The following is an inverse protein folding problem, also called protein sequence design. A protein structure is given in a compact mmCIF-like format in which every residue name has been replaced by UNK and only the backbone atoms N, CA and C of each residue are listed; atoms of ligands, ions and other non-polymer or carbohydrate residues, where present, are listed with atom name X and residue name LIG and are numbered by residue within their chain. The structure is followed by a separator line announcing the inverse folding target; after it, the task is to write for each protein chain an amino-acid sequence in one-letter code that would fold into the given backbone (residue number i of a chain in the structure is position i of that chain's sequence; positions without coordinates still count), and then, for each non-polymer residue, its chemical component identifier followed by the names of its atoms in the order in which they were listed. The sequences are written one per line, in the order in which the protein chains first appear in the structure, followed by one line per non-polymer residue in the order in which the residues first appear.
data_IF_370118305004
#
_entry.id   IF_370118305004
#
_cell.length_a   1.000
_cell.length_b   1.000
_cell.length_c   1.000
_cell.angle_alpha   90.00
_cell.angle_beta   90.00
_cell.angle_gamma   90.00
#
_symmetry.space_group_name_H-M   'P 1'
#
loop_
_entity.id
_entity.type
_entity.pdbx_description
1 polymer ?
#
# COMPACT_ATOMS: atom_id res chain seq x y z
N UNK A 1 -49.97 -10.20 3.81
CA UNK A 1 -48.93 -11.33 4.81
C UNK A 1 -47.41 -10.92 4.52
N UNK A 2 -46.82 -10.34 5.81
CA UNK A 2 -45.23 -10.10 6.00
C UNK A 2 -44.46 -11.17 5.93
N UNK A 3 -43.66 -11.35 5.62
CA UNK A 3 -42.24 -12.19 5.85
C UNK A 3 -42.15 -12.96 6.87
N UNK A 4 -41.84 -12.17 7.65
CA UNK A 4 -42.10 -12.50 9.76
C UNK A 4 -42.98 -13.19 10.17
N UNK A 5 -43.93 -13.05 9.14
CA UNK A 5 -45.62 -13.88 9.92
C UNK A 5 -45.66 -15.51 9.24
N UNK A 6 -44.26 -15.92 8.77
CA UNK A 6 -44.30 -17.25 7.89
C UNK A 6 -42.78 -17.76 8.36
N UNK A 7 -42.20 -16.76 8.00
CA UNK A 7 -40.49 -16.93 8.58
C UNK A 7 -39.92 -16.63 9.57
N UNK A 8 -38.83 -17.78 10.10
CA UNK A 8 -38.05 -17.20 11.35
C UNK A 8 -36.93 -16.44 11.03
N UNK A 9 -36.70 -15.11 12.01
CA UNK A 9 -35.61 -14.25 11.85
C UNK A 9 -34.07 -15.00 11.95
N UNK A 10 -33.85 -15.26 11.05
CA UNK A 10 -32.04 -16.03 10.96
C UNK A 10 -31.12 -14.84 12.12
N UNK A 11 -31.43 -13.48 11.20
CA UNK A 11 -30.51 -12.67 12.26
C UNK A 11 -31.01 -12.36 13.06
N UNK A 12 -31.59 -12.93 13.93
CA UNK A 12 -31.74 -12.86 15.65
C UNK A 12 -31.49 -11.43 15.69
N UNK A 13 -32.60 -10.10 15.07
CA UNK A 13 -32.87 -9.17 15.37
C UNK A 13 -32.36 -8.07 14.62
N UNK A 14 -30.78 -8.55 14.46
CA UNK A 14 -30.14 -7.29 14.32
C UNK A 14 -30.37 -6.66 12.94
N UNK A 15 -31.13 -7.10 12.02
CA UNK A 15 -31.87 -5.78 10.78
C UNK A 15 -33.49 -5.70 10.94
N UNK A 16 -34.28 -6.10 12.03
CA UNK A 16 -35.15 -5.93 12.13
C UNK A 16 -36.48 -6.41 11.10
N UNK A 17 -38.00 -6.48 10.84
CA UNK A 17 -38.48 -7.29 10.17
C UNK A 17 -38.31 -6.83 8.63
N UNK A 18 -37.23 -5.89 7.96
CA UNK A 18 -37.53 -5.67 6.52
C UNK A 18 -36.57 -6.21 5.83
N UNK A 19 -37.24 -7.40 5.60
CA UNK A 19 -36.66 -8.82 4.73
C UNK A 19 -36.85 -8.47 3.28
N UNK A 20 -37.45 -7.77 2.91
CA UNK A 20 -37.32 -7.09 0.96
C UNK A 20 -36.22 -6.20 0.84
N UNK A 21 -35.18 -5.36 1.92
CA UNK A 21 -34.40 -4.79 2.11
C UNK A 21 -32.79 -5.56 1.60
N UNK A 22 -32.86 -6.71 1.36
CA UNK A 22 -31.32 -7.87 0.89
C UNK A 22 -32.10 -8.84 0.97
N UNK A 23 -33.24 -9.09 0.64
CA UNK A 23 -33.67 -10.61 -0.26
C UNK A 23 -34.77 -10.47 -1.22
N UNK A 24 -34.48 -11.30 -2.30
CA UNK A 24 -35.80 -11.01 -3.19
C UNK A 24 -36.85 -12.63 -2.79
N UNK A 25 -38.37 -12.62 -3.38
CA UNK A 25 -38.86 -14.02 -3.80
C UNK A 25 -38.27 -14.71 -4.52
N UNK A 26 -37.20 -14.31 -5.59
CA UNK A 26 -36.67 -14.81 -6.27
C UNK A 26 -34.99 -15.68 -5.44
N UNK A 27 -34.46 -14.83 -4.64
CA UNK A 27 -33.26 -15.12 -4.00
C UNK A 27 -33.25 -14.57 -2.75
N UNK A 28 -31.87 -15.33 -2.50
CA UNK A 28 -31.76 -14.21 -1.03
C UNK A 28 -30.67 -13.71 -0.14
N UNK A 29 -30.30 -13.31 -1.81
CA UNK A 29 -28.81 -12.74 -2.06
C UNK A 29 -29.05 -11.17 -2.69
N UNK A 30 -29.47 -10.01 -2.41
CA UNK A 30 -29.56 -8.82 -2.69
C UNK A 30 -28.11 -7.88 -3.18
N UNK A 31 -27.30 -8.42 -3.96
CA UNK A 31 -26.09 -7.26 -3.55
C UNK A 31 -25.92 -6.74 -3.58
N UNK A 32 -26.87 -5.59 -4.18
CA UNK A 32 -26.94 -4.09 -4.58
C UNK A 32 -27.14 -3.33 -2.83
N UNK A 33 -28.13 -4.07 -2.22
CA UNK A 33 -28.51 -3.64 -0.78
C UNK A 33 -27.43 -4.01 0.41
N UNK A 34 -26.47 -5.12 -0.17
CA UNK A 34 -25.79 -5.56 0.44
C UNK A 34 -24.65 -4.27 0.66
N UNK A 35 -24.27 -4.14 -0.71
CA UNK A 35 -22.99 -2.80 -1.13
C UNK A 35 -23.56 -1.30 -0.24
N UNK A 36 -24.93 -1.27 -0.46
CA UNK A 36 -25.58 0.06 0.24
C UNK A 36 -25.47 0.17 1.83
N UNK A 37 -25.72 -1.12 2.23
CA UNK A 37 -25.77 -1.78 3.67
C UNK A 37 -24.73 -1.23 4.15
N UNK A 38 -23.43 -1.72 3.68
CA UNK A 38 -22.01 -1.45 3.89
C UNK A 38 -21.81 -0.27 4.02
N UNK A 39 -21.87 0.61 2.84
CA UNK A 39 -21.57 2.45 2.29
C UNK A 39 -22.26 3.04 3.84
N UNK A 40 -23.46 2.68 4.01
CA UNK A 40 -24.21 3.42 5.02
C UNK A 40 -23.81 3.59 6.27
N UNK A 41 -23.09 2.69 6.23
CA UNK A 41 -22.49 1.68 7.98
C UNK A 41 -20.81 2.40 7.81
N UNK A 42 -20.46 2.84 7.04
CA UNK A 42 -19.11 3.55 7.14
C UNK A 42 -17.80 2.32 6.44
N UNK A 43 -18.34 1.47 5.69
CA UNK A 43 -17.53 0.64 5.35
C UNK A 43 -17.63 0.04 3.76
N UNK A 44 -17.66 1.04 2.65
CA UNK A 44 -18.46 0.69 1.69
C UNK A 44 -17.22 -0.31 0.80
N UNK A 45 -17.85 -1.54 0.52
CA UNK A 45 -17.29 -2.49 -0.09
C UNK A 45 -16.68 -2.18 -1.67
N UNK A 46 -15.58 -2.06 -1.51
CA UNK A 46 -14.62 -1.95 -2.89
C UNK A 46 -13.31 -2.48 -3.50
N UNK A 47 -13.04 -2.61 -4.63
CA UNK A 47 -11.59 -3.68 -4.86
C UNK A 47 -12.36 -4.47 -4.47
N UNK A 48 -10.86 -5.33 -3.82
CA UNK A 48 -10.94 -6.89 -3.52
C UNK A 48 -12.08 -7.13 -2.12
N UNK A 49 -12.40 -5.59 -1.76
CA UNK A 49 -13.36 -6.42 -0.36
C UNK A 49 -14.72 -6.52 -0.95
N UNK A 50 -14.68 -6.12 -2.10
CA UNK A 50 -16.49 -6.26 -2.34
C UNK A 50 -16.70 -7.50 -2.85
N UNK A 51 -15.41 -8.52 -2.97
CA UNK A 51 -15.58 -9.87 -3.54
C UNK A 51 -15.29 -10.94 -2.23
N UNK A 52 -14.40 -10.35 -1.21
CA UNK A 52 -14.61 -10.99 -0.18
C UNK A 52 -15.44 -12.17 0.43
N UNK A 53 -15.11 -13.07 0.77
CA UNK A 53 -16.36 -13.99 2.03
C UNK A 53 -16.73 -13.45 2.85
N UNK A 54 -17.99 -13.67 3.01
CA UNK A 54 -18.69 -12.94 4.59
C UNK A 54 -17.67 -12.75 5.72
N UNK A 55 -17.43 -14.18 5.65
CA UNK A 55 -16.31 -15.12 7.01
C UNK A 55 -15.63 -14.26 7.17
N UNK A 56 -14.96 -13.73 6.29
CA UNK A 56 -13.43 -12.88 6.38
C UNK A 56 -13.80 -11.72 7.22
N UNK A 57 -15.14 -11.24 7.52
CA UNK A 57 -14.42 -10.17 8.31
C UNK A 57 -16.12 -10.20 9.40
N UNK A 58 -17.44 -10.99 8.91
CA UNK A 58 -18.41 -11.68 9.74
C UNK A 58 -17.55 -12.81 10.89
N UNK A 59 -16.57 -12.87 11.61
CA UNK A 59 -15.57 -13.93 12.37
C UNK A 59 -16.70 -14.49 13.15
N UNK A 60 -17.64 -13.55 14.05
CA UNK A 60 -19.02 -14.95 14.48
C UNK A 60 -20.29 -15.24 13.57
N UNK A 61 -19.71 -15.48 12.61
CA UNK A 61 -21.03 -15.69 11.78
C UNK A 61 -21.90 -16.99 12.04
N UNK A 62 -20.94 -17.85 12.80
CA UNK A 62 -21.78 -19.32 13.43
C UNK A 62 -23.29 -19.43 13.99
N UNK A 63 -23.79 -18.43 13.49
CA UNK A 63 -25.22 -18.30 13.87
C UNK A 63 -25.66 -17.43 12.98
N UNK A 64 -25.35 -16.10 11.99
CA UNK A 64 -25.93 -15.35 11.26
C UNK A 64 -25.77 -14.20 12.06
N UNK A 65 -25.02 -14.14 13.16
CA UNK A 65 -24.74 -12.75 13.73
C UNK A 65 -23.67 -12.17 13.01
N UNK A 66 -23.87 -11.02 12.17
CA UNK A 66 -23.40 -10.27 11.60
C UNK A 66 -22.65 -8.98 12.32
N UNK A 67 -21.93 -9.22 13.49
CA UNK A 67 -22.03 -8.37 15.01
C UNK A 67 -20.71 -7.79 13.63
N UNK A 68 -20.80 -6.05 14.31
CA UNK A 68 -19.80 -5.15 13.53
C UNK A 68 -18.49 -5.85 14.05
N UNK A 69 -17.60 -5.96 13.48
CA UNK A 69 -15.67 -5.78 13.20
C UNK A 69 -15.53 -4.71 13.03
N UNK A 70 -14.24 -3.87 13.63
CA UNK A 70 -13.48 -2.78 13.93
C UNK A 70 -13.64 -3.07 12.14
N UNK A 71 -14.22 -1.57 11.71
CA UNK A 71 -13.36 -1.09 9.87
C UNK A 71 -11.91 -0.42 10.04
N UNK A 72 -11.73 -0.09 10.92
CA UNK A 72 -10.28 0.55 10.41
C UNK A 72 -9.71 -0.79 9.80
N UNK A 73 -8.77 -0.29 8.65
CA UNK A 73 -7.77 -0.97 8.28
C UNK A 73 -6.79 -1.78 9.27
N UNK A 74 -6.29 -1.03 10.40
CA UNK A 74 -5.72 -1.82 11.56
C UNK A 74 -5.87 -2.88 11.87
N UNK A 75 -7.75 -2.74 12.16
CA UNK A 75 -8.41 -3.70 12.92
C UNK A 75 -7.83 -5.01 11.99
N UNK A 76 -8.22 -5.43 11.10
CA UNK A 76 -8.03 -6.71 9.74
C UNK A 76 -6.26 -6.59 9.95
N UNK A 77 -5.30 -5.35 8.91
CA UNK A 77 -3.96 -5.48 8.67
C UNK A 77 -3.08 -5.18 9.61
N UNK A 78 -3.10 -4.93 10.81
CA UNK A 78 -2.06 -5.21 11.64
C UNK A 78 -1.31 -5.69 11.50
N UNK A 79 -1.05 -7.31 11.68
CA UNK A 79 -0.27 -8.10 10.73
C UNK A 79 0.36 -8.03 9.72
N UNK A 80 -0.27 -7.54 8.83
CA UNK A 80 0.25 -7.00 7.24
C UNK A 80 1.32 -6.08 7.33
N UNK A 81 0.97 -5.24 8.40
CA UNK A 81 1.37 -3.92 8.58
C UNK A 81 2.91 -4.47 9.37
N UNK A 82 2.86 -5.01 10.00
CA UNK A 82 4.22 -5.33 10.88
C UNK A 82 5.15 -5.87 10.05
N UNK A 83 4.36 -6.85 8.90
CA UNK A 83 5.19 -7.81 8.50
C UNK A 83 5.90 -7.55 7.10
N UNK A 84 5.43 -6.45 6.94
CA UNK A 84 6.06 -5.75 5.63
C UNK A 84 7.09 -4.97 5.73
N UNK A 85 7.89 -5.73 4.71
CA UNK A 85 9.68 -5.90 4.87
C UNK A 85 9.76 -4.46 3.74
N UNK A 86 9.31 -4.01 2.91
CA UNK A 86 9.71 -3.33 1.98
C UNK A 86 8.80 -2.33 1.22
N UNK A 87 8.50 -1.50 1.53
CA UNK A 87 9.11 -1.04 2.47
C UNK A 87 8.43 -0.61 4.57
N UNK A 88 9.44 -0.91 5.04
CA UNK A 88 9.66 -1.55 6.36
C UNK A 88 9.01 -0.39 7.41
N UNK A 89 7.53 -0.88 7.10
CA UNK A 89 6.17 0.32 8.09
C UNK A 89 6.54 0.23 9.61
N UNK A 90 7.21 -0.79 10.39
CA UNK A 90 7.64 -0.89 11.41
C UNK A 90 8.84 -0.43 11.96
N UNK A 91 9.61 -0.81 11.12
CA UNK A 91 11.31 0.55 10.99
C UNK A 91 11.35 1.93 10.83
N UNK A 92 9.92 2.09 9.54
CA UNK A 92 9.97 3.54 9.27
C UNK A 92 8.92 3.69 10.48
N UNK A 93 8.33 3.57 11.55
CA UNK A 93 7.12 4.15 12.46
C UNK A 93 6.36 4.65 11.72
N UNK A 94 5.30 4.28 10.29
CA UNK A 94 4.73 4.92 9.47
C UNK A 94 3.28 4.92 10.34
N UNK A 95 2.85 5.65 10.06
CA UNK A 95 1.22 5.79 10.47
C UNK A 95 0.40 4.87 9.78
N UNK A 96 -0.87 4.80 11.24
CA UNK A 96 -1.67 3.58 10.80
C UNK A 96 -2.93 4.43 9.77
N UNK A 97 -2.73 5.67 9.64
CA UNK A 97 -3.34 6.52 8.21
C UNK A 97 -3.43 5.40 7.22
N UNK A 98 -3.88 4.22 6.88
CA UNK A 98 -3.11 3.44 5.99
C UNK A 98 -3.39 3.94 4.07
N UNK A 99 -4.57 5.08 4.50
CA UNK A 99 -5.23 5.71 2.83
C UNK A 99 -4.39 6.38 2.27
N UNK A 100 -2.65 6.99 3.04
CA UNK A 100 -2.27 7.94 2.65
C UNK A 100 -1.75 7.68 1.64
N UNK A 101 -1.20 5.98 1.67
CA UNK A 101 -0.24 5.28 0.45
C UNK A 101 -1.33 4.33 -0.08
N UNK A 102 -2.11 3.60 0.59
CA UNK A 102 -2.64 2.48 -0.07
C UNK A 102 -4.16 2.90 -0.36
N UNK A 103 -4.57 2.66 -1.47
CA UNK A 103 -5.69 2.72 -2.05
C UNK A 103 -6.95 1.52 -1.51
N UNK A 104 -8.36 1.73 -0.84
CA UNK A 104 -8.83 0.77 -0.82
C UNK A 104 -9.36 0.09 -1.88
N UNK A 105 -10.14 0.81 -2.33
CA UNK A 105 -10.51 0.31 -3.95
C UNK A 105 -9.62 -0.56 -5.20
N UNK A 106 -8.27 -0.69 -4.81
CA UNK A 106 -7.48 -0.89 -5.34
C UNK A 106 -7.68 -2.68 -5.27
N UNK A 107 -7.11 -3.56 -6.89
CA UNK A 107 -8.05 -4.89 -7.50
C UNK A 107 -6.72 -5.69 -6.55
N UNK A 108 -5.64 -5.49 -5.87
CA UNK A 108 -4.57 -5.97 -4.99
C UNK A 108 -3.52 -4.87 -4.14
N UNK A 109 -3.13 -5.40 -3.41
CA UNK A 109 -2.31 -4.61 -2.47
C UNK A 109 -1.27 -4.70 -3.54
N UNK A 110 -0.78 -3.06 -4.04
CA UNK A 110 0.89 -2.86 -4.49
C UNK A 110 1.22 -1.88 -4.02
N UNK A 111 2.36 -1.82 -4.07
CA UNK A 111 3.29 -0.75 -3.18
C UNK A 111 2.03 0.36 -4.01
N UNK A 112 2.57 1.55 -2.71
CA UNK A 112 2.14 2.61 -3.09
C UNK A 112 3.13 3.55 -4.72
N UNK A 113 2.76 4.03 -5.39
CA UNK A 113 3.52 4.86 -6.10
C UNK A 113 3.89 5.91 -5.04
N UNK A 114 4.70 6.01 -4.24
CA UNK A 114 5.55 7.00 -3.44
C UNK A 114 5.78 7.68 -4.60
N UNK A 115 6.14 8.78 -5.26
CA UNK A 115 6.46 9.73 -5.98
C UNK A 115 7.77 10.53 -4.63
N UNK A 116 9.15 10.42 -5.35
CA UNK A 116 10.05 11.17 -5.09
C UNK A 116 10.60 12.07 -5.25
N UNK A 117 9.48 13.14 -5.55
CA UNK A 117 9.75 14.20 -6.63
C UNK A 117 10.67 15.44 -5.96
N UNK A 118 10.69 16.09 -4.61
CA UNK A 118 10.81 16.92 -3.72
C UNK A 118 12.62 16.86 -3.55
N UNK A 119 13.08 15.68 -3.49
CA UNK A 119 15.12 16.14 -2.62
C UNK A 119 15.70 14.55 -3.67
N UNK A 120 14.75 13.50 -4.11
CA UNK A 120 16.37 12.92 -4.91
C UNK A 120 14.86 11.85 -5.80
N UNK A 121 14.65 12.24 -7.30
CA UNK A 121 13.59 11.93 -7.89
C UNK A 121 14.42 10.57 -8.75
N UNK A 122 13.67 9.83 -8.38
CA UNK A 122 14.10 8.31 -9.27
C UNK A 122 14.05 8.19 -10.62
N UNK A 123 15.38 8.33 -11.19
CA UNK A 123 15.41 8.01 -12.56
C UNK A 123 16.55 6.92 -12.80
N UNK A 124 16.12 6.33 -14.38
CA UNK A 124 17.45 5.38 -14.52
C UNK A 124 17.53 4.13 -13.46
N UNK A 125 18.42 4.01 -13.60
CA UNK A 125 18.77 2.42 -12.53
C UNK A 125 17.96 2.51 -10.96
N UNK A 126 17.78 3.53 -10.90
CA UNK A 126 17.68 3.78 -9.67
C UNK A 126 15.35 3.48 -9.42
N UNK A 127 14.98 3.59 -10.67
CA UNK A 127 13.52 3.57 -11.00
C UNK A 127 12.87 1.76 -10.38
N UNK A 128 13.84 0.87 -10.55
CA UNK A 128 13.63 -0.22 -10.01
C UNK A 128 14.34 -1.22 -8.77
N UNK A 129 14.81 0.04 -8.02
CA UNK A 129 15.55 -0.07 -6.77
C UNK A 129 14.56 -0.30 -5.16
N UNK A 130 14.97 -1.55 -4.69
CA UNK A 130 13.92 -1.54 -3.07
C UNK A 130 14.08 -0.40 -2.50
N UNK A 131 12.64 -0.06 -1.75
CA UNK A 131 12.97 1.15 -0.51
C UNK A 131 14.53 0.90 0.22
N UNK A 132 14.57 -0.22 0.68
CA UNK A 132 15.64 -0.08 1.65
C UNK A 132 17.31 0.01 1.53
N UNK A 133 17.12 -0.24 0.21
CA UNK A 133 18.36 -0.15 -0.50
C UNK A 133 19.18 1.42 -0.08
N UNK A 134 18.36 1.93 -0.11
CA UNK A 134 18.52 3.80 -0.15
C UNK A 134 17.96 4.09 1.91
N UNK A 135 16.99 3.58 2.22
CA UNK A 135 16.51 3.68 3.78
C UNK A 135 16.94 2.29 4.46
N UNK A 136 17.96 2.36 4.80
CA UNK A 136 18.78 1.00 5.34
C UNK A 136 18.53 1.51 6.81
N UNK A 137 18.52 2.53 7.40
CA UNK A 137 18.49 2.90 8.97
C UNK A 137 16.76 3.60 9.18
N UNK A 138 16.76 4.53 8.53
CA UNK A 138 15.81 5.32 7.95
C UNK A 138 14.95 5.94 7.22
N UNK A 139 13.78 6.04 6.94
CA UNK A 139 13.03 6.82 5.90
C UNK A 139 13.07 8.46 5.55
N UNK A 140 13.53 8.97 6.67
CA UNK A 140 13.68 10.37 6.96
C UNK A 140 15.58 10.88 7.18
N UNK A 141 16.26 11.42 5.94
CA UNK A 141 17.38 11.89 5.75
C UNK A 141 18.31 10.96 5.03
N UNK A 142 17.92 10.45 4.55
CA UNK A 142 18.69 9.63 3.57
C UNK A 142 19.28 10.57 2.54
N UNK A 143 20.54 10.67 2.35
CA UNK A 143 21.66 11.14 1.74
C UNK A 143 21.26 11.31 0.02
N UNK A 144 21.45 12.11 -0.75
CA UNK A 144 20.78 12.33 -1.85
C UNK A 144 22.25 12.32 -2.74
N UNK A 145 23.21 12.40 -2.53
CA UNK A 145 24.68 12.67 -3.07
C UNK A 145 25.07 11.36 -3.76
N UNK A 146 25.36 11.42 -4.90
CA UNK A 146 26.02 9.97 -5.56
C UNK A 146 26.66 9.31 -5.48
N UNK A 147 27.99 10.24 -4.73
CA UNK A 147 29.11 9.80 -3.57
C UNK A 147 28.71 9.16 -2.37
N UNK A 148 27.60 9.15 -1.50
CA UNK A 148 27.23 8.96 -0.24
C UNK A 148 27.38 7.42 -0.43
N UNK A 149 26.54 6.85 -1.77
CA UNK A 149 26.25 5.32 -1.42
C UNK A 149 26.89 5.06 -2.53
N UNK A 150 27.60 5.42 -3.60
CA UNK A 150 28.87 5.25 -4.76
C UNK A 150 29.92 5.29 -4.51
N UNK A 151 30.64 5.40 -3.25
CA UNK A 151 31.62 6.00 -2.38
C UNK A 151 32.98 4.57 -3.16
N UNK A 152 32.38 3.13 -3.33
CA UNK A 152 33.05 2.51 -3.21
C UNK A 152 33.77 2.20 -4.83
N UNK A 153 32.40 2.80 -5.76
CA UNK A 153 32.65 2.49 -7.13
C UNK A 153 33.34 3.30 -7.73
N UNK A 154 33.24 4.86 -7.34
CA UNK A 154 34.21 5.50 -7.11
C UNK A 154 35.41 5.67 -7.03
N UNK A 155 36.07 4.87 -5.83
CA UNK A 155 37.20 4.74 -5.45
C UNK A 155 37.82 3.23 -6.41
N UNK A 156 37.11 2.32 -6.71
CA UNK A 156 37.35 1.15 -7.18
C UNK A 156 37.69 1.60 -8.89
N UNK A 157 36.95 2.52 -9.71
CA UNK A 157 37.24 3.08 -10.99
C UNK A 157 38.82 3.13 -11.59
N UNK A 158 38.94 2.38 -12.39
CA UNK A 158 40.41 2.48 -12.91
C UNK A 158 40.25 3.09 -14.47
N UNK A 159 39.38 3.45 -14.51
CA UNK A 159 39.31 4.20 -16.49
C UNK A 159 38.52 5.50 -16.34
N UNK A 160 38.72 6.78 -16.33
CA UNK A 160 39.66 7.10 -15.70
C UNK A 160 39.92 6.78 -14.03
N UNK A 161 41.19 7.13 -13.18
CA UNK A 161 41.13 6.31 -11.91
C UNK A 161 40.69 7.76 -10.73
N UNK A 162 39.32 7.38 -10.15
CA UNK A 162 38.93 8.79 -9.68
C UNK A 162 39.16 9.79 -8.90
N UNK A 163 39.50 8.25 -7.38
CA UNK A 163 40.10 8.59 -6.70
C UNK A 163 41.57 9.01 -6.72
N UNK A 164 42.60 8.74 -7.01
CA UNK A 164 44.30 9.14 -7.86
C UNK A 164 44.25 10.15 -8.33
N UNK A 165 43.30 10.53 -9.38
CA UNK A 165 43.36 11.46 -9.87
C UNK A 165 42.62 13.09 -9.45
N UNK A 166 42.33 12.62 -8.10
CA UNK A 166 41.16 13.51 -7.22
C UNK A 166 40.32 14.28 -7.92
N UNK A 167 39.62 13.14 -8.95
CA UNK A 167 38.32 13.96 -9.29
C UNK A 167 37.51 14.28 -8.20
N UNK A 168 35.90 15.37 -8.92
CA UNK A 168 35.15 15.74 -7.65
C UNK A 168 33.98 14.82 -7.75
N UNK A 169 33.76 14.65 -6.22
CA UNK A 169 32.52 13.55 -5.56
C UNK A 169 31.23 14.16 -5.89
N UNK A 170 31.37 15.47 -6.86
CA UNK A 170 29.97 15.88 -7.25
C UNK A 170 29.78 15.18 -8.67
N UNK A 171 29.54 13.78 -9.21
CA UNK A 171 29.08 13.13 -10.13
C UNK A 171 28.47 13.54 -11.11
N UNK A 172 27.44 14.72 -10.99
CA UNK A 172 26.49 15.34 -11.78
C UNK A 172 27.35 16.40 -12.85
N UNK A 173 28.57 16.95 -12.29
CA UNK A 173 29.29 16.82 -13.36
C UNK A 173 29.56 16.82 -14.53
N UNK A 174 29.88 14.76 -14.68
CA UNK A 174 30.48 14.15 -15.79
C UNK A 174 28.78 13.01 -15.93
N UNK A 175 28.36 13.01 -14.83
CA UNK A 175 27.24 11.66 -15.10
C UNK A 175 25.94 12.01 -14.72
N UNK A 176 24.99 11.37 -15.25
CA UNK A 176 24.06 11.30 -14.75
C UNK A 176 23.23 9.72 -14.79
N UNK A 177 22.39 9.65 -13.93
CA UNK A 177 21.50 8.63 -13.99
C UNK A 177 21.34 7.41 -15.04
N UNK A 178 20.54 8.37 -15.99
CA UNK A 178 20.13 7.91 -17.23
C UNK A 178 21.32 6.75 -18.21
N UNK A 179 22.20 7.84 -18.12
CA UNK A 179 23.45 7.64 -19.08
C UNK A 179 25.14 7.37 -18.52
N UNK A 180 24.94 6.58 -17.46
CA UNK A 180 26.03 6.67 -16.59
C UNK A 180 27.55 6.20 -17.39
N UNK A 181 26.93 5.63 -18.50
CA UNK A 181 28.43 4.80 -19.42
C UNK A 181 28.86 6.44 -20.04
N UNK A 182 27.96 7.12 -20.22
CA UNK A 182 28.36 8.31 -21.60
C UNK A 182 29.08 9.62 -20.97
N UNK A 183 29.71 9.46 -20.08
CA UNK A 183 30.27 10.99 -19.27
C UNK A 183 30.11 11.83 -20.78
N UNK A 184 29.66 13.24 -20.27
CA UNK A 184 30.22 14.09 -20.91
C UNK A 184 30.58 15.12 -20.31
N UNK A 185 31.69 15.02 -20.79
CA UNK A 185 32.70 16.49 -20.25
C UNK A 185 32.85 17.50 -21.13
N UNK A 186 32.88 18.63 -20.63
CA UNK A 186 33.09 20.16 -21.93
C UNK A 186 34.69 20.78 -21.01
N UNK A 187 35.45 20.66 -21.41
CA UNK A 187 36.79 20.97 -21.37
C UNK A 187 36.62 22.23 -21.66
N UNK A 188 36.13 23.25 -21.48
CA UNK A 188 36.09 25.02 -21.53
C UNK A 188 37.51 25.14 -21.07
#
# INVERSE_FOLDING_TARGET
TACADCHSDVHRGEFGNDCQSCHTPAGWQDQQAILEIHASRGFPLSGVHAVADCQACHVREQQNEFTMTGVNCYDCHLSDFALSLNPNHAQASFSLDCQNCHVPSAVRWIAPEYAHTEKFELRGAHLQTDCNSCHTSSYVGTPGECFSCHADAYNATTSPEHAVLGFSTNCAVCHNEVRWEDAVFDHL
#
